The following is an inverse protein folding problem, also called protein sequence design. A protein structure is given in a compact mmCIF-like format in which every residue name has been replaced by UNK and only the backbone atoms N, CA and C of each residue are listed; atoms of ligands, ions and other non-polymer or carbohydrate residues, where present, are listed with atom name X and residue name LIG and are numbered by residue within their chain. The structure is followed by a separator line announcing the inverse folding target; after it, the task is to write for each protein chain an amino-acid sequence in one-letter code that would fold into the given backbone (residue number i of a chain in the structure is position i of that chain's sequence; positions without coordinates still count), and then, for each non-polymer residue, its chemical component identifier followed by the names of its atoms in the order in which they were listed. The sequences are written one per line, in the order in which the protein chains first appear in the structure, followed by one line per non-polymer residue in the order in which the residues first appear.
data_IF_215749287627
#
_entry.id   IF_215749287627
#
_cell.length_a   1.000
_cell.length_b   1.000
_cell.length_c   1.000
_cell.angle_alpha   90.00
_cell.angle_beta   90.00
_cell.angle_gamma   90.00
#
_symmetry.space_group_name_H-M   'P 1'
#
loop_
_entity.id
_entity.type
_entity.pdbx_description
1 polymer ?
#
# COMPACT_ATOMS: atom_id res chain seq x y z
N UNK A 1 9.74 -15.54 -13.00
CA UNK A 1 9.94 -14.59 -12.13
C UNK A 1 8.07 -14.83 -11.47
N UNK A 2 7.18 -14.65 -12.19
CA UNK A 2 5.36 -14.49 -12.12
C UNK A 2 4.94 -16.01 -11.53
N UNK A 3 5.92 -16.87 -12.39
CA UNK A 3 4.87 -18.18 -12.09
C UNK A 3 5.05 -18.90 -10.68
N UNK A 4 6.58 -18.70 -10.55
CA UNK A 4 7.31 -18.69 -9.12
C UNK A 4 7.07 -18.40 -7.97
N UNK A 5 6.55 -16.72 -8.23
CA UNK A 5 5.61 -16.20 -7.13
C UNK A 5 4.77 -16.84 -6.61
N UNK A 6 3.40 -17.10 -8.27
CA UNK A 6 2.57 -17.33 -8.01
C UNK A 6 2.52 -19.02 -7.06
N UNK A 7 3.19 -19.94 -7.16
CA UNK A 7 3.80 -21.23 -6.78
C UNK A 7 4.10 -21.21 -5.35
N UNK A 8 4.71 -19.86 -5.10
CA UNK A 8 5.26 -20.01 -3.55
C UNK A 8 4.15 -19.40 -2.86
N UNK A 9 3.09 -18.08 -3.39
CA UNK A 9 1.69 -17.58 -2.42
C UNK A 9 1.04 -18.74 -2.15
N UNK A 10 0.55 -19.75 -3.48
CA UNK A 10 -0.74 -20.51 -2.87
C UNK A 10 -0.15 -22.13 -2.39
N UNK A 11 1.34 -22.73 -2.70
CA UNK A 11 1.89 -23.62 -1.52
C UNK A 11 1.55 -23.53 -0.42
N UNK A 12 1.59 -22.62 0.16
CA UNK A 12 1.38 -22.33 1.95
C UNK A 12 -0.06 -22.84 2.28
N UNK A 13 -0.69 -22.28 1.71
CA UNK A 13 -2.02 -22.73 1.41
C UNK A 13 -2.82 -24.09 1.53
N UNK A 14 -2.18 -24.57 0.42
CA UNK A 14 -2.79 -26.21 0.25
C UNK A 14 -1.94 -26.81 1.15
N UNK A 15 -0.89 -26.83 1.06
CA UNK A 15 -0.07 -27.21 2.44
C UNK A 15 -0.42 -27.10 3.61
N UNK A 16 -0.89 -26.00 4.33
CA UNK A 16 -1.31 -26.44 5.80
C UNK A 16 -2.97 -26.73 5.47
N UNK A 17 -3.65 -26.69 4.40
CA UNK A 17 -4.97 -27.60 4.30
C UNK A 17 -4.92 -29.33 4.57
N UNK A 18 -3.80 -29.95 3.53
CA UNK A 18 -3.52 -31.08 3.58
C UNK A 18 -3.06 -31.37 5.00
N UNK A 19 -2.26 -31.14 6.00
CA UNK A 19 -1.70 -31.39 7.28
C UNK A 19 -2.89 -31.13 8.01
N UNK A 20 -3.80 -30.47 7.96
CA UNK A 20 -5.44 -29.99 9.01
C UNK A 20 -5.55 -31.49 8.55
N UNK A 21 -6.20 -32.12 7.50
CA UNK A 21 -7.05 -32.94 7.14
C UNK A 21 -6.55 -33.93 7.13
N UNK A 22 -4.95 -34.48 6.98
CA UNK A 22 -4.28 -35.43 7.47
C UNK A 22 -4.50 -35.80 9.26
N UNK A 23 -4.33 -34.95 9.61
CA UNK A 23 -4.33 -34.78 11.04
C UNK A 23 -5.83 -35.26 11.68
N UNK A 24 -7.01 -35.08 10.65
CA UNK A 24 -8.34 -35.32 11.31
C UNK A 24 -8.84 -36.48 10.51
N UNK A 25 -8.16 -37.03 9.56
CA UNK A 25 -8.54 -38.44 9.36
C UNK A 25 -7.82 -39.27 9.82
N UNK A 26 -6.97 -39.02 11.10
CA UNK A 26 -6.23 -40.10 11.41
C UNK A 26 -4.68 -40.39 11.16
N UNK A 27 -4.48 -39.74 10.20
CA UNK A 27 -2.69 -40.07 9.35
C UNK A 27 -2.03 -40.38 10.60
N UNK A 28 -0.45 -41.22 10.03
CA UNK A 28 0.62 -41.57 10.71
C UNK A 28 0.90 -40.22 10.94
N UNK A 29 1.88 -40.13 11.82
CA UNK A 29 2.86 -38.99 12.75
C UNK A 29 3.78 -38.97 12.32
N UNK A 30 4.25 -39.30 11.37
CA UNK A 30 5.33 -39.49 10.29
C UNK A 30 4.82 -38.65 9.24
N UNK A 31 3.85 -38.89 8.83
CA UNK A 31 3.07 -37.94 7.77
C UNK A 31 2.85 -36.53 7.71
N UNK A 32 2.21 -36.49 8.83
CA UNK A 32 2.44 -34.83 9.55
C UNK A 32 3.26 -34.35 9.66
N UNK A 33 4.93 -35.00 10.24
CA UNK A 33 6.15 -34.53 10.52
C UNK A 33 7.05 -33.78 8.88
N UNK A 34 6.59 -34.93 8.13
CA UNK A 34 7.15 -34.61 6.72
C UNK A 34 6.51 -33.31 6.20
N UNK A 35 4.96 -33.23 6.48
CA UNK A 35 4.39 -32.24 5.66
C UNK A 35 4.76 -30.66 6.79
N UNK A 36 5.09 -30.98 7.78
CA UNK A 36 5.12 -29.77 8.53
C UNK A 36 6.76 -29.38 8.35
N UNK A 37 7.50 -30.13 8.07
CA UNK A 37 9.11 -29.83 7.19
C UNK A 37 8.83 -29.61 6.33
N UNK A 38 8.33 -29.95 5.12
CA UNK A 38 7.51 -29.58 4.08
C UNK A 38 7.35 -27.98 4.07
N UNK A 39 6.34 -27.67 4.87
CA UNK A 39 5.93 -26.33 5.04
C UNK A 39 6.89 -25.54 5.19
N UNK A 40 7.80 -25.97 6.56
CA UNK A 40 8.97 -24.92 7.05
C UNK A 40 9.92 -24.79 5.75
N UNK A 41 10.50 -25.68 5.00
CA UNK A 41 10.82 -25.36 3.80
C UNK A 41 10.49 -24.75 2.47
N UNK A 42 9.23 -24.53 2.35
CA UNK A 42 8.55 -23.38 1.24
C UNK A 42 8.65 -22.45 2.37
N UNK A 43 8.01 -22.34 3.72
CA UNK A 43 8.01 -20.88 4.15
C UNK A 43 8.85 -19.82 4.23
N UNK A 44 10.10 -20.61 4.60
CA UNK A 44 12.25 -20.19 4.67
C UNK A 44 12.01 -19.74 3.09
N UNK A 45 12.11 -20.41 2.02
CA UNK A 45 12.44 -19.74 0.76
C UNK A 45 11.45 -18.93 -0.08
N UNK A 46 10.43 -18.97 0.81
CA UNK A 46 9.35 -17.65 0.36
C UNK A 46 9.84 -16.69 1.24
N UNK A 47 10.55 -16.58 2.86
CA UNK A 47 10.96 -15.69 3.29
C UNK A 47 12.23 -15.36 2.75
N UNK A 48 13.22 -15.98 2.42
CA UNK A 48 14.46 -15.49 1.80
C UNK A 48 14.32 -14.92 0.29
N UNK A 49 13.31 -15.57 -0.18
CA UNK A 49 12.80 -14.71 -1.57
C UNK A 49 12.15 -13.49 -1.66
N UNK A 50 11.60 -12.88 -0.25
CA UNK A 50 10.88 -11.98 0.14
C UNK A 50 12.07 -11.14 0.76
N UNK A 51 12.81 -11.60 1.14
CA UNK A 51 13.63 -10.56 1.68
C UNK A 51 14.82 -10.16 0.98
N UNK A 52 15.07 -11.20 -0.53
CA UNK A 52 16.20 -10.80 -1.31
C UNK A 52 15.34 -9.98 -2.46
N UNK A 53 14.00 -9.20 -2.30
CA UNK A 53 13.25 -8.67 -3.18
C UNK A 53 13.18 -7.65 -2.51
N UNK A 54 13.06 -7.56 -1.12
CA UNK A 54 13.53 -6.15 -0.13
C UNK A 54 14.78 -5.32 -0.49
N UNK A 55 15.58 -6.11 -0.39
CA UNK A 55 17.18 -5.45 -0.17
C UNK A 55 17.44 -5.13 -1.72
N UNK A 56 16.88 -5.78 -2.38
CA UNK A 56 17.63 -5.53 -3.90
C UNK A 56 16.50 -4.13 -4.14
N UNK A 57 15.51 -4.05 -3.61
CA UNK A 57 14.37 -2.78 -4.13
C UNK A 57 14.92 -1.09 -3.43
N UNK A 58 15.33 -1.80 -1.65
CA UNK A 58 15.73 -0.53 -1.20
C UNK A 58 17.61 -0.32 -1.73
N UNK A 59 17.82 -1.16 -2.82
CA UNK A 59 19.56 -1.12 -2.70
C UNK A 59 19.28 -0.13 -4.40
N UNK A 60 18.09 -0.33 -5.10
CA UNK A 60 18.07 0.37 -6.34
C UNK A 60 17.12 1.92 -6.11
N UNK A 61 16.63 2.09 -4.72
CA UNK A 61 16.46 3.08 -4.35
C UNK A 61 17.33 3.97 -3.97
N UNK A 62 17.86 3.68 -2.78
CA UNK A 62 20.07 3.88 -2.56
C UNK A 62 20.49 4.62 -3.67
N UNK A 63 20.50 3.69 -4.81
CA UNK A 63 21.04 4.05 -6.10
C UNK A 63 20.68 5.27 -6.74
N UNK A 64 19.21 5.32 -6.59
CA UNK A 64 18.51 6.79 -7.10
C UNK A 64 19.09 7.74 -6.46
N UNK A 65 18.33 8.01 -5.32
CA UNK A 65 19.31 8.98 -4.27
C UNK A 65 20.37 9.70 -4.25
N UNK A 66 21.39 8.55 -4.35
CA UNK A 66 22.68 8.90 -4.16
C UNK A 66 23.38 9.63 -5.75
N UNK A 67 22.72 9.06 -6.78
CA UNK A 67 22.82 9.99 -8.35
C UNK A 67 21.99 11.38 -8.32
N UNK A 68 20.92 11.63 -7.71
CA UNK A 68 20.28 12.55 -7.29
C UNK A 68 21.34 13.66 -6.05
N UNK A 69 22.01 12.88 -4.88
CA UNK A 69 22.55 13.54 -4.15
C UNK A 69 24.64 14.08 -4.62
N UNK A 70 24.57 13.33 -5.49
CA UNK A 70 26.00 13.77 -6.32
C UNK A 70 25.34 14.70 -7.45
N UNK A 71 24.60 14.43 -8.21
CA UNK A 71 23.84 15.74 -9.48
C UNK A 71 23.42 17.17 -8.65
N UNK A 72 22.85 17.00 -7.48
CA UNK A 72 22.69 18.33 -7.02
C UNK A 72 24.32 19.09 -6.57
N UNK A 73 24.73 17.87 -5.30
CA UNK A 73 26.21 19.16 -5.29
C UNK A 73 27.24 19.11 -6.21
N UNK A 74 27.12 18.17 -7.57
CA UNK A 74 28.11 18.68 -8.83
C UNK A 74 27.49 20.23 -9.62
N UNK A 75 26.11 20.30 -9.26
CA UNK A 75 25.24 22.00 -9.85
C UNK A 75 25.48 23.26 -9.15
N UNK A 76 25.63 22.30 -7.69
CA UNK A 76 25.67 23.82 -6.92
C UNK A 76 26.48 24.59 -6.89
N UNK A 77 27.54 24.54 -7.10
CA UNK A 77 28.93 25.87 -8.02
C UNK A 77 28.53 26.77 -9.05
N UNK A 78 27.44 25.81 -10.05
CA UNK A 78 26.81 26.44 -11.16
C UNK A 78 25.70 27.42 -11.08
N UNK A 79 24.73 26.87 -9.78
CA UNK A 79 23.14 27.49 -9.31
C UNK A 79 23.55 28.51 -8.94
N UNK A 80 25.22 28.88 -7.67
CA UNK A 80 25.22 30.03 -6.95
C UNK A 80 25.63 31.12 -7.79
N UNK A 81 25.78 31.06 -8.94
CA UNK A 81 26.38 32.00 -10.07
C UNK A 81 24.89 32.98 -10.72
N UNK A 82 24.52 32.09 -11.04
CA UNK A 82 22.79 32.91 -11.97
C UNK A 82 21.84 33.22 -10.77
N UNK A 83 22.03 32.76 -9.99
CA UNK A 83 19.89 33.22 -9.22
C UNK A 83 20.17 33.49 -7.76
N UNK A 84 20.62 34.76 -7.19
CA UNK A 84 20.30 35.45 -6.09
C UNK A 84 18.86 35.74 -5.74
N UNK A 85 18.24 34.43 -5.79
CA UNK A 85 16.57 33.69 -5.25
C UNK A 85 16.19 32.12 -5.22
N UNK A 86 17.87 31.69 -5.33
CA UNK A 86 17.69 30.11 -5.11
C UNK A 86 17.52 29.50 -3.50
N UNK A 87 17.39 29.91 -3.02
CA UNK A 87 16.82 28.94 -1.39
C UNK A 87 15.59 28.22 -1.68
N UNK A 88 14.36 28.77 -2.86
CA UNK A 88 13.19 28.20 -2.22
C UNK A 88 13.12 27.28 -3.36
N UNK A 89 14.01 27.05 -4.62
CA UNK A 89 13.33 26.24 -5.79
C UNK A 89 14.29 24.47 -5.59
N UNK A 90 15.05 24.83 -4.69
CA UNK A 90 16.23 23.65 -4.28
C UNK A 90 15.84 22.12 -3.93
N UNK A 91 14.58 22.76 -2.77
CA UNK A 91 13.82 21.57 -1.89
C UNK A 91 12.75 21.31 -2.72
N UNK A 92 12.22 22.11 -3.53
CA UNK A 92 10.75 21.41 -4.31
C UNK A 92 11.54 20.48 -5.67
N UNK A 93 12.35 20.91 -6.30
CA UNK A 93 13.39 20.06 -7.09
C UNK A 93 13.77 18.75 -6.64
N UNK A 94 14.16 19.26 -5.09
CA UNK A 94 14.40 17.20 -4.81
C UNK A 94 13.30 16.54 -4.15
N UNK A 95 12.43 17.25 -4.16
CA UNK A 95 10.83 16.32 -3.63
C UNK A 95 10.25 16.05 -4.59
N UNK A 96 10.14 16.44 -6.18
CA UNK A 96 9.82 15.70 -7.51
C UNK A 96 10.65 14.70 -7.34
N UNK A 97 12.05 14.97 -7.61
CA UNK A 97 12.94 13.38 -7.88
C UNK A 97 12.92 12.47 -6.85
N UNK A 98 12.78 12.63 -5.29
CA UNK A 98 12.32 11.45 -4.47
C UNK A 98 10.92 11.04 -4.61
N UNK A 99 10.02 11.88 -6.06
CA UNK A 99 8.96 11.02 -5.95
C UNK A 99 9.07 10.65 -7.76
N UNK A 100 9.61 10.32 -8.27
CA UNK A 100 10.75 9.95 -9.60
C UNK A 100 10.87 8.25 -9.38
N UNK A 101 10.30 7.53 -8.22
CA UNK A 101 10.18 6.07 -8.34
C UNK A 101 10.94 5.89 -10.08
N UNK A 102 11.19 4.47 -10.08
CA UNK A 102 11.86 4.25 -11.45
C UNK A 102 11.15 3.70 -12.26
N UNK A 103 10.26 4.50 -13.25
CA UNK A 103 9.07 4.11 -14.15
C UNK A 103 8.88 2.86 -14.48
N UNK A 104 10.04 2.48 -14.53
CA UNK A 104 9.81 0.19 -14.78
C UNK A 104 9.45 0.03 -13.83
N UNK A 105 9.42 0.50 -12.70
CA UNK A 105 9.11 -0.93 -11.53
C UNK A 105 7.99 -0.80 -11.18
N UNK A 106 7.15 0.55 -11.19
CA UNK A 106 5.90 1.11 -11.01
C UNK A 106 4.77 0.38 -11.46
N UNK A 107 5.13 -0.78 -12.63
CA UNK A 107 4.15 -0.66 -13.31
C UNK A 107 3.58 -2.35 -13.35
N UNK A 108 4.78 -3.14 -12.73
CA UNK A 108 5.07 -4.67 -12.26
C UNK A 108 4.49 -4.80 -11.15
N UNK A 109 4.42 -4.16 -10.26
CA UNK A 109 4.04 -4.14 -8.57
C UNK A 109 2.67 -4.60 -8.64
N UNK A 110 1.49 -3.35 -9.41
CA UNK A 110 0.50 -3.88 -9.25
C UNK A 110 -0.31 -5.22 -9.98
N UNK A 111 0.50 -5.41 -11.36
CA UNK A 111 0.19 -6.53 -12.21
C UNK A 111 0.54 -7.62 -11.09
N UNK A 112 1.73 -7.77 -10.90
CA UNK A 112 2.05 -8.84 -9.40
C UNK A 112 1.11 -8.54 -8.38
N UNK A 113 0.74 -8.03 -7.87
CA UNK A 113 -0.14 -8.17 -7.07
C UNK A 113 -1.99 -8.14 -7.42
N UNK A 114 -2.08 -7.77 -8.37
CA UNK A 114 -3.49 -8.16 -9.20
C UNK A 114 -3.42 -9.75 -8.93
N UNK A 115 -1.98 -10.51 -10.16
CA UNK A 115 -1.96 -11.50 -10.25
C UNK A 115 -2.39 -12.46 -8.57
N UNK A 116 -1.93 -11.98 -8.17
CA UNK A 116 -1.86 -12.92 -6.52
C UNK A 116 -2.95 -13.05 -5.93
N UNK A 117 -3.59 -11.07 -6.20
CA UNK A 117 -5.50 -11.22 -5.75
C UNK A 117 -5.89 -12.40 -6.09
N UNK A 118 -5.69 -12.05 -7.99
CA UNK A 118 -6.74 -13.33 -8.53
C UNK A 118 -6.38 -14.95 -8.29
N UNK A 119 -5.54 -15.37 -8.04
CA UNK A 119 -4.71 -16.25 -8.02
C UNK A 119 -5.53 -17.18 -6.60
N UNK A 120 -5.00 -16.07 -5.55
CA UNK A 120 -6.16 -16.30 -4.09
C UNK A 120 -7.26 -16.83 -4.43
N UNK A 121 -7.93 -15.82 -5.16
CA UNK A 121 -9.43 -15.40 -5.04
C UNK A 121 -9.83 -16.74 -5.85
N UNK A 122 -9.23 -17.24 -6.79
CA UNK A 122 -9.50 -18.45 -7.97
C UNK A 122 -9.09 -19.63 -7.15
N UNK A 123 -8.53 -19.90 -6.45
CA UNK A 123 -8.46 -21.11 -5.53
C UNK A 123 -9.46 -21.25 -4.38
N UNK A 124 -9.76 -20.03 -3.55
CA UNK A 124 -10.55 -19.85 -2.62
C UNK A 124 -11.99 -20.45 -3.84
N UNK A 125 -12.59 -19.82 -4.61
CA UNK A 125 -13.17 -20.42 -5.22
C UNK A 125 -13.10 -21.67 -5.97
N UNK A 126 -12.19 -22.38 -6.15
CA UNK A 126 -12.17 -23.68 -6.41
C UNK A 126 -12.18 -24.69 -5.09
N UNK A 127 -12.20 -24.22 -3.87
CA UNK A 127 -11.98 -24.98 -2.64
C UNK A 127 -13.54 -25.39 -2.47
N UNK A 128 -14.20 -24.05 -2.50
CA UNK A 128 -15.32 -23.69 -2.32
C UNK A 128 -16.21 -22.88 -2.93
N UNK A 129 -16.93 -22.26 -4.04
CA UNK A 129 -17.68 -21.74 -4.60
C UNK A 129 -18.24 -21.01 -3.44
N UNK A 130 -19.60 -21.07 -2.59
CA UNK A 130 -20.20 -20.63 -1.94
C UNK A 130 -19.58 -19.76 -0.64
N UNK A 131 -18.65 -20.41 0.03
CA UNK A 131 -17.93 -19.66 1.10
C UNK A 131 -16.81 -18.40 0.16
N UNK A 132 -16.25 -19.25 -0.76
CA UNK A 132 -15.65 -17.67 -1.45
C UNK A 132 -16.79 -16.39 -2.15
N UNK A 133 -17.58 -16.55 -2.39
CA UNK A 133 -19.16 -15.61 -2.41
C UNK A 133 -19.91 -14.84 -1.20
N UNK A 134 -19.60 -15.67 -0.46
CA UNK A 134 -19.31 -14.91 1.34
C UNK A 134 -18.27 -14.16 1.33
N UNK A 135 -16.72 -14.87 1.55
CA UNK A 135 -15.93 -13.72 1.22
C UNK A 135 -15.95 -12.31 0.97
N UNK A 136 -16.52 -12.67 -0.96
CA UNK A 136 -16.43 -11.56 -1.91
C UNK A 136 -17.25 -10.52 -1.39
N UNK A 137 -18.95 -10.97 -0.91
CA UNK A 137 -19.61 -10.13 -0.35
C UNK A 137 -19.20 -9.27 0.44
N UNK A 138 -18.67 -10.04 1.87
CA UNK A 138 -18.47 -9.35 3.38
C UNK A 138 -16.88 -8.41 2.61
N UNK A 139 -15.96 -8.50 1.69
CA UNK A 139 -15.07 -7.56 1.39
C UNK A 139 -15.52 -6.39 0.28
N UNK A 140 -16.70 -6.78 -0.86
CA UNK A 140 -17.18 -6.00 -1.57
C UNK A 140 -17.27 -4.27 -1.51
N UNK A 141 -17.64 -4.12 0.37
CA UNK A 141 -18.28 -3.19 0.64
C UNK A 141 -16.67 -1.90 0.58
N UNK A 142 -15.25 -2.37 0.42
CA UNK A 142 -14.11 -2.35 0.44
C UNK A 142 -13.56 -1.23 -0.63
N UNK A 143 -14.47 -1.77 -1.84
CA UNK A 143 -14.45 -1.58 -3.05
C UNK A 143 -14.83 0.11 -3.29
N UNK A 144 -16.16 0.16 -2.62
CA UNK A 144 -16.41 1.42 -2.33
C UNK A 144 -15.69 2.70 -1.52
N UNK A 145 -15.80 2.42 0.07
CA UNK A 145 -15.30 3.25 0.53
C UNK A 145 -13.80 3.48 0.84
N UNK A 146 -12.75 2.84 -0.11
CA UNK A 146 -11.78 2.50 0.35
C UNK A 146 -11.26 3.88 -1.01
N UNK A 147 -11.41 3.79 -2.12
CA UNK A 147 -11.77 5.23 -2.59
C UNK A 147 -12.71 6.17 -2.23
N UNK A 148 -13.40 6.45 -2.08
CA UNK A 148 -13.97 7.55 -1.02
C UNK A 148 -13.11 8.53 -0.05
N UNK A 149 -12.63 7.56 0.71
CA UNK A 149 -12.27 7.97 2.18
C UNK A 149 -10.97 8.27 1.48
N UNK A 150 -10.26 7.50 0.76
CA UNK A 150 -9.08 8.47 0.15
C UNK A 150 -8.91 9.37 -0.94
N UNK A 151 -9.86 9.91 -1.27
CA UNK A 151 -10.16 10.83 -1.94
C UNK A 151 -10.38 11.84 -0.74
N UNK A 152 -11.19 11.69 0.13
CA UNK A 152 -10.99 12.88 1.32
C UNK A 152 -9.83 12.85 2.12
N UNK A 153 -9.19 12.03 2.25
CA UNK A 153 -7.65 12.28 2.55
C UNK A 153 -6.81 13.24 1.81
N UNK A 154 -6.70 12.66 0.60
CA UNK A 154 -6.05 13.20 -0.54
C UNK A 154 -6.12 14.97 -0.95
N UNK A 155 -7.24 15.29 -0.38
CA UNK A 155 -7.84 16.30 -0.63
C UNK A 155 -7.59 17.33 0.57
N UNK A 156 -7.87 16.84 1.82
CA UNK A 156 -7.17 17.55 3.43
C UNK A 156 -5.86 17.94 2.99
N UNK A 157 -4.73 16.70 2.72
CA UNK A 157 -3.55 16.51 2.38
C UNK A 157 -2.59 17.99 1.35
N UNK A 158 -3.93 17.88 0.61
CA UNK A 158 -3.52 19.30 -0.58
C UNK A 158 -4.08 19.86 -0.23
N UNK A 159 -4.53 20.66 1.17
CA UNK A 159 -5.40 21.84 1.19
C UNK A 159 -3.76 21.85 3.08
N UNK A 160 -3.59 20.86 3.57
CA UNK A 160 -2.33 21.08 4.34
C UNK A 160 -1.24 21.57 3.73
N UNK A 161 -1.03 20.99 2.47
CA UNK A 161 0.45 21.64 1.94
C UNK A 161 0.04 22.71 1.78
N UNK A 162 -0.96 23.41 1.06
CA UNK A 162 -1.17 24.96 0.94
C UNK A 162 -1.10 25.98 1.68
N UNK A 163 -1.53 25.70 3.21
CA UNK A 163 -1.64 25.80 4.36
C UNK A 163 -0.35 26.38 4.98
N UNK A 164 0.55 25.02 4.77
CA UNK A 164 2.15 25.10 5.44
C UNK A 164 3.04 25.94 4.47
N UNK A 165 2.50 25.95 2.68
CA UNK A 165 3.17 27.03 2.13
C UNK A 165 2.75 28.26 2.24
N UNK A 166 1.60 28.81 2.70
CA UNK A 166 1.55 30.16 3.53
C UNK A 166 2.02 30.37 4.66
N UNK A 167 2.45 29.21 5.27
CA UNK A 167 3.45 29.81 6.94
C UNK A 167 4.37 30.26 6.64
N UNK A 168 5.00 29.40 5.50
CA UNK A 168 6.61 29.44 5.15
C UNK A 168 6.75 30.91 4.30
N UNK A 169 6.19 31.07 3.04
CA UNK A 169 6.44 32.40 2.98
C UNK A 169 5.73 33.76 3.87
N UNK A 170 5.21 33.84 4.96
CA UNK A 170 4.73 34.53 5.88
C UNK A 170 6.02 34.43 6.63
N UNK A 171 6.89 33.41 6.78
CA UNK A 171 7.91 33.45 8.37
C UNK A 171 8.82 34.02 7.66
N UNK A 172 8.92 33.85 5.75
CA UNK A 172 10.11 34.68 5.01
C UNK A 172 9.76 36.31 4.81
N UNK A 173 8.74 36.81 4.40
CA UNK A 173 7.96 37.75 4.27
C UNK A 173 7.92 38.94 5.75
N UNK A 174 8.16 38.11 6.77
CA UNK A 174 7.19 38.92 7.80
C UNK A 174 8.67 40.38 8.25
N UNK A 175 7.90 41.54 8.28
CA UNK A 175 8.38 42.45 8.93
C UNK A 175 8.44 42.48 10.71
N UNK A 176 9.40 43.12 11.47
CA UNK A 176 9.44 42.54 12.65
C UNK A 176 7.95 43.40 13.02
N UNK A 177 7.16 44.46 12.72
CA UNK A 177 6.20 44.21 12.77
C UNK A 177 5.01 43.22 12.73
N UNK A 178 5.48 42.60 11.74
CA UNK A 178 4.21 41.60 11.52
C UNK A 178 4.07 40.15 12.84
N UNK A 179 5.45 40.28 12.68
CA UNK A 179 5.92 38.87 14.06
C UNK A 179 5.42 39.61 15.71
N UNK A 180 5.51 40.85 15.90
CA UNK A 180 4.60 40.92 16.65
C UNK A 180 2.83 40.76 16.93
N UNK A 181 2.01 40.80 15.33
CA UNK A 181 0.78 39.93 15.55
C UNK A 181 0.09 38.50 15.35
N UNK A 182 1.57 38.67 16.46
CA UNK A 182 1.11 36.79 16.68
C UNK A 182 0.05 35.94 16.89
N UNK A 183 -0.87 36.73 16.87
CA UNK A 183 -2.28 36.14 16.61
C UNK A 183 -2.76 35.42 15.17
N UNK A 184 -2.17 35.63 14.01
CA UNK A 184 -2.35 35.55 12.41
C UNK A 184 -1.64 34.25 12.52
N UNK A 185 -0.66 33.66 13.02
CA UNK A 185 0.41 33.07 13.05
C UNK A 185 0.14 31.16 14.12
N UNK A 186 -0.87 31.87 15.10
CA UNK A 186 -1.27 30.88 15.78
C UNK A 186 -2.77 30.52 15.28
N UNK A 187 -3.21 31.36 14.63
CA UNK A 187 -4.28 30.55 13.76
C UNK A 187 -4.05 29.82 12.88
N UNK A 188 -3.23 29.87 12.41
CA UNK A 188 -2.77 29.31 10.80
C UNK A 188 -2.23 27.74 11.75
N UNK A 189 -1.59 28.14 12.32
CA UNK A 189 -0.98 26.77 13.04
C UNK A 189 -2.40 25.98 13.68
N UNK A 190 -3.12 26.48 14.12
CA UNK A 190 -4.54 26.03 14.76
C UNK A 190 -5.29 25.63 13.54
N UNK A 191 -5.49 26.01 12.26
CA UNK A 191 -5.81 25.32 11.07
C UNK A 191 -5.12 24.38 10.35
N UNK A 192 -3.50 24.36 10.45
CA UNK A 192 -2.74 23.28 9.82
C UNK A 192 -3.29 21.83 10.84
N UNK A 193 -3.41 22.28 12.28
CA UNK A 193 -3.51 21.06 13.61
C UNK A 193 -4.47 20.25 13.00
N UNK A 194 -5.90 21.16 12.80
CA UNK A 194 -7.19 20.69 12.53
C UNK A 194 -7.55 19.88 11.06
N UNK A 195 -6.65 20.21 10.15
CA UNK A 195 -6.70 19.64 9.07
C UNK A 195 -5.72 18.32 9.16
N UNK A 196 -4.60 18.10 9.69
CA UNK A 196 -3.96 17.14 10.54
C UNK A 196 -4.72 16.30 11.07
N UNK A 197 -5.75 16.68 11.96
CA UNK A 197 -6.44 15.94 12.88
C UNK A 197 -7.72 14.89 11.66
N UNK A 198 -7.92 15.89 11.09
CA UNK A 198 -8.69 15.31 10.23
C UNK A 198 -8.42 14.21 8.92
N UNK A 199 -7.04 14.26 9.06
CA UNK A 199 -6.03 13.12 8.12
C UNK A 199 -6.22 12.09 8.57
N UNK A 200 -6.14 12.16 10.48
CA UNK A 200 -5.61 10.51 10.85
C UNK A 200 -7.00 10.51 11.27
N UNK A 201 -7.80 11.42 11.24
CA UNK A 201 -9.19 10.82 12.01
C UNK A 201 -9.81 9.92 10.86
N UNK A 202 -9.71 10.34 9.54
CA UNK A 202 -9.90 9.61 7.98
C UNK A 202 -9.38 8.30 8.26
N UNK A 203 -7.60 8.15 8.59
CA UNK A 203 -7.16 6.99 7.88
C UNK A 203 -6.85 6.22 8.76
N UNK A 204 -7.62 6.73 10.47
CA UNK A 204 -7.96 5.78 11.47
C UNK A 204 -9.27 4.93 11.28
N UNK A 205 -10.44 5.44 10.75
CA UNK A 205 -11.20 5.30 10.55
C UNK A 205 -11.30 4.06 9.63
N UNK A 206 -10.45 4.21 8.58
CA UNK A 206 -10.02 3.52 7.07
C UNK A 206 -9.73 2.09 7.20
N UNK A 207 -8.29 2.42 8.09
CA UNK A 207 -7.51 1.07 9.04
C UNK A 207 -9.02 0.33 9.69
N UNK A 208 -9.65 1.00 10.37
CA UNK A 208 -10.61 0.53 11.37
C UNK A 208 -11.40 -0.31 10.31
N UNK A 209 -12.19 -0.05 9.56
CA UNK A 209 -13.10 0.14 8.46
C UNK A 209 -12.46 -1.74 8.02
N UNK A 210 -11.44 -1.38 7.22
CA UNK A 210 -10.63 -3.07 6.26
C UNK A 210 -10.75 -3.58 7.82
N UNK A 211 -10.09 -3.40 9.28
CA UNK A 211 -9.68 -4.25 10.08
C UNK A 211 -11.13 -5.33 10.11
N UNK A 212 -12.01 -4.26 10.54
CA UNK A 212 -13.59 -4.65 10.60
C UNK A 212 -14.11 -5.81 9.42
N UNK A 213 -13.61 -5.46 8.00
CA UNK A 213 -14.36 -6.55 7.05
C UNK A 213 -13.41 -7.28 6.79
N UNK A 214 -12.33 -7.73 7.26
CA UNK A 214 -11.27 -8.57 7.82
C UNK A 214 -11.91 -9.55 8.70
N UNK A 215 -12.32 -9.28 9.62
CA UNK A 215 -12.40 -9.97 11.11
C UNK A 215 -14.08 -10.30 10.50
N UNK A 216 -14.76 -9.57 9.95
CA UNK A 216 -16.36 -10.28 9.08
C UNK A 216 -15.91 -10.98 8.27
N UNK A 217 -15.11 -11.18 7.23
CA UNK A 217 -14.85 -12.37 6.95
C UNK A 217 -14.17 -13.07 7.59
N UNK A 218 -13.49 -13.36 8.32
CA UNK A 218 -13.11 -14.52 8.62
C UNK A 218 -14.51 -14.93 10.10
N UNK A 219 -15.56 -14.46 10.46
CA UNK A 219 -16.44 -15.04 11.01
C UNK A 219 -17.46 -15.45 10.15
N UNK A 220 -17.85 -15.10 8.95
CA UNK A 220 -18.40 -15.51 7.61
C UNK A 220 -17.61 -16.67 7.71
N UNK A 221 -16.40 -17.00 7.33
CA UNK A 221 -15.85 -18.17 6.50
C UNK A 221 -15.55 -19.23 8.16
N UNK A 222 -15.99 -19.13 9.36
CA UNK A 222 -15.78 -19.88 10.07
C UNK A 222 -17.64 -20.42 10.52
N UNK A 223 -18.44 -19.37 10.50
CA UNK A 223 -19.55 -19.53 10.53
C UNK A 223 -20.22 -20.71 9.43
N UNK A 224 -19.92 -20.19 8.21
CA UNK A 224 -20.62 -21.16 6.41
C UNK A 224 -19.74 -22.32 6.96
N UNK A 225 -18.24 -22.47 6.85
CA UNK A 225 -17.35 -23.45 7.07
C UNK A 225 -17.42 -24.42 7.83
N UNK A 226 -18.21 -23.82 9.42
CA UNK A 226 -18.96 -24.65 10.50
C UNK A 226 -19.55 -25.50 10.01
N UNK A 227 -21.08 -24.45 9.41
CA UNK A 227 -21.83 -25.65 9.18
C UNK A 227 -21.91 -26.37 8.05
N UNK A 228 -20.87 -26.51 6.79
CA UNK A 228 -20.48 -27.29 5.88
C UNK A 228 -19.59 -28.50 6.64
N UNK A 229 -18.97 -28.66 7.63
CA UNK A 229 -18.30 -29.11 8.27
C UNK A 229 -19.35 -30.23 8.89
N UNK A 230 -20.03 -30.03 9.48
CA UNK A 230 -20.95 -30.41 10.36
C UNK A 230 -21.87 -31.33 9.89
N UNK A 231 -21.76 -30.60 8.63
CA UNK A 231 -22.94 -32.01 7.13
C UNK A 231 -21.87 -32.51 6.65
N UNK A 232 -21.09 -32.44 6.40
CA UNK A 232 -19.74 -33.33 6.00
C UNK A 232 -19.14 -32.95 4.82
N UNK A 233 -20.12 -32.05 4.09
CA UNK A 233 -20.03 -31.14 2.89
C UNK A 233 -18.38 -30.96 2.72
N UNK A 234 -17.67 -30.41 3.71
CA UNK A 234 -16.19 -29.81 4.02
C UNK A 234 -15.53 -30.58 4.94
N UNK A 235 -13.95 -30.53 4.57
CA UNK A 235 -13.39 -30.73 5.64
C UNK A 235 -12.50 -30.18 6.72
N UNK A 236 -12.46 -29.62 7.58
CA UNK A 236 -11.66 -28.92 8.78
C UNK A 236 -10.78 -28.36 8.05
N UNK A 237 -9.49 -28.89 6.95
CA UNK A 237 -8.24 -27.77 6.54
C UNK A 237 -8.90 -27.04 5.80
N UNK A 238 -10.57 -27.13 4.78
CA UNK A 238 -10.56 -26.67 4.00
C UNK A 238 -10.67 -24.75 4.51
N UNK A 239 -11.62 -24.99 5.90
CA UNK A 239 -11.84 -24.25 6.43
C UNK A 239 -10.53 -22.91 7.10
N UNK A 240 -9.46 -23.52 7.54
CA UNK A 240 -7.94 -22.94 7.89
C UNK A 240 -7.49 -22.67 6.50
N UNK A 241 -7.36 -23.23 5.36
CA UNK A 241 -7.09 -22.80 3.53
C UNK A 241 -7.91 -21.44 3.95
N UNK A 242 -9.02 -20.83 4.04
CA UNK A 242 -9.89 -20.48 3.10
C UNK A 242 -9.59 -18.84 4.10
N UNK A 243 -9.29 -19.55 5.42
CA UNK A 243 -8.55 -18.20 6.82
C UNK A 243 -7.52 -17.91 6.39
N UNK A 244 -6.50 -18.92 6.25
CA UNK A 244 -5.20 -18.16 5.86
C UNK A 244 -5.06 -17.86 4.25
N UNK A 245 -5.81 -18.19 3.67
CA UNK A 245 -6.40 -17.43 2.35
C UNK A 245 -6.68 -15.61 2.41
N UNK A 246 -7.45 -15.91 3.11
CA UNK A 246 -8.18 -14.38 3.19
C UNK A 246 -6.75 -13.39 4.33
N UNK A 247 -6.36 -13.89 4.86
CA UNK A 247 -5.25 -13.39 5.65
C UNK A 247 -3.76 -12.81 4.48
N UNK A 248 -3.69 -13.36 3.26
CA UNK A 248 -2.62 -13.48 2.65
C UNK A 248 -3.45 -12.51 1.19
N UNK A 249 -5.12 -12.38 1.29
CA UNK A 249 -5.44 -11.20 0.75
C UNK A 249 -5.12 -9.93 0.97
N UNK A 250 -4.80 -9.67 2.22
CA UNK A 250 -5.13 -8.41 2.87
C UNK A 250 -3.81 -7.40 2.65
N UNK A 251 -2.93 -8.06 2.48
CA UNK A 251 -1.13 -7.21 1.72
C UNK A 251 -1.35 -6.71 0.80
N UNK A 252 -1.33 -7.94 -0.43
CA UNK A 252 -1.25 -7.49 -1.29
C UNK A 252 -2.87 -6.07 -2.08
N UNK A 253 -3.94 -6.22 -1.28
CA UNK A 253 -4.86 -5.41 -1.39
C UNK A 253 -4.86 -4.13 -0.66
N UNK A 254 -4.18 -4.08 0.14
CA UNK A 254 -3.44 -2.56 0.87
C UNK A 254 -2.47 -1.68 0.37
N UNK A 255 -1.53 -2.92 -1.01
CA UNK A 255 -0.78 -2.56 -1.50
C UNK A 255 -1.03 -1.72 -3.12
N UNK A 256 -2.34 -2.71 -3.50
CA UNK A 256 -3.01 -2.31 -4.78
C UNK A 256 -4.04 -0.80 -4.62
N UNK A 257 -4.37 -0.89 -3.46
CA UNK A 257 -5.03 0.42 -3.07
C UNK A 257 -4.12 2.02 -3.19
N UNK A 258 -2.87 1.55 -2.33
CA UNK A 258 -1.74 2.31 -2.72
C UNK A 258 -1.76 2.93 -3.62
N UNK A 259 -1.33 1.92 -4.43
CA UNK A 259 -0.74 1.99 -5.84
C UNK A 259 -1.88 3.21 -6.45
N UNK A 260 -3.15 2.69 -6.52
CA UNK A 260 -4.42 2.99 -6.95
C UNK A 260 -4.25 4.73 -6.63
N UNK A 261 -4.16 4.78 -5.30
CA UNK A 261 -3.36 6.54 -4.78
C UNK A 261 -2.81 7.18 -5.32
N UNK A 262 -1.35 6.26 -6.04
CA UNK A 262 -0.18 6.79 -6.41
C UNK A 262 -0.35 7.43 -8.02
N UNK A 263 -0.52 6.36 -8.39
CA UNK A 263 -0.86 6.72 -9.90
C UNK A 263 -1.92 7.73 -9.77
N UNK A 264 -3.43 8.37 -9.28
CA UNK A 264 -3.85 9.47 -9.75
C UNK A 264 -3.06 10.59 -9.45
N UNK A 265 -2.53 11.04 -8.17
CA UNK A 265 -1.44 11.90 -8.00
C UNK A 265 -0.18 12.15 -9.12
N UNK A 266 -0.21 10.82 -10.06
CA UNK A 266 0.79 11.26 -10.59
C UNK A 266 0.38 12.21 -12.43
N UNK A 267 -0.97 11.16 -12.18
CA UNK A 267 -2.59 12.05 -13.60
C UNK A 267 -2.58 13.40 -13.08
N UNK A 268 -2.42 13.65 -11.95
CA UNK A 268 -2.65 14.95 -11.52
C UNK A 268 -1.59 16.07 -11.85
N UNK A 269 -0.56 15.77 -11.39
CA UNK A 269 1.00 15.91 -11.60
C UNK A 269 1.41 16.58 -13.19
N UNK A 270 0.67 15.31 -13.77
CA UNK A 270 1.38 15.22 -15.67
C UNK A 270 0.19 16.56 -16.42
N UNK A 271 -1.01 16.55 -15.47
CA UNK A 271 -2.20 17.40 -16.18
C UNK A 271 -1.30 19.20 -16.03
N UNK A 272 -1.01 19.31 -14.47
CA UNK A 272 -0.24 20.38 -14.04
C UNK A 272 0.98 21.03 -14.72
N UNK A 273 1.81 20.00 -15.56
CA UNK A 273 2.64 20.03 -16.22
C UNK A 273 2.60 20.76 -17.42
N UNK A 274 1.16 19.72 -18.10
CA UNK A 274 0.56 19.94 -19.64
C UNK A 274 0.17 21.62 -19.58
N UNK A 275 -0.56 21.70 -18.62
CA UNK A 275 -0.68 23.28 -18.84
C UNK A 275 0.11 24.12 -18.50
N UNK A 276 1.26 24.15 -17.36
CA UNK A 276 2.07 24.72 -17.40
C UNK A 276 2.89 25.21 -19.07
N UNK A 277 3.21 24.00 -19.45
CA UNK A 277 4.00 24.26 -21.03
C UNK A 277 2.91 24.55 -22.06
N UNK A 278 2.22 24.54 -21.80
CA UNK A 278 0.98 25.39 -23.12
C UNK A 278 0.89 26.85 -22.66
N UNK A 279 1.01 27.09 -21.51
CA UNK A 279 1.06 28.31 -20.98
C UNK A 279 2.03 29.22 -21.53
N UNK A 280 3.34 28.57 -21.47
CA UNK A 280 4.70 29.00 -22.41
C UNK A 280 4.66 28.92 -23.48
N UNK A 281 3.84 28.02 -24.49
CA UNK A 281 3.99 28.27 -25.70
C UNK A 281 2.70 29.73 -26.68
N UNK A 282 1.95 30.21 -25.45
CA UNK A 282 1.19 30.73 -26.19
C UNK A 282 0.83 32.14 -25.74
N UNK A 283 2.18 32.71 -24.79
CA UNK A 283 2.79 34.03 -24.17
C UNK A 283 3.98 34.64 -24.52
#
# INVERSE_FOLDING_TARGET
MSVLVFTVGIAPLELQRRIVNDTFAGGDIGAILHLAAAYAGVALVAGILKLTMNVYRGFVSERAVRWLRIALLDNFDRLMHEHRRAETQGVEISLVIDEADPVGASLSEPVLQGGLLIGIFAYMVYLQPLMALAAFAVFSPQLIFVPLMQKAINRRVSYRIAALRQISVGVIAASPLEMADGHSQHERVAHVFSLNMGIIRLKFSMNFLMNLMYHLGIAAILALGGYYVVKGEVRVGTIVAFVSGLGQLNEPWGDLVNWFRDLKVTETKYDMIRQAANNLRDG
#
